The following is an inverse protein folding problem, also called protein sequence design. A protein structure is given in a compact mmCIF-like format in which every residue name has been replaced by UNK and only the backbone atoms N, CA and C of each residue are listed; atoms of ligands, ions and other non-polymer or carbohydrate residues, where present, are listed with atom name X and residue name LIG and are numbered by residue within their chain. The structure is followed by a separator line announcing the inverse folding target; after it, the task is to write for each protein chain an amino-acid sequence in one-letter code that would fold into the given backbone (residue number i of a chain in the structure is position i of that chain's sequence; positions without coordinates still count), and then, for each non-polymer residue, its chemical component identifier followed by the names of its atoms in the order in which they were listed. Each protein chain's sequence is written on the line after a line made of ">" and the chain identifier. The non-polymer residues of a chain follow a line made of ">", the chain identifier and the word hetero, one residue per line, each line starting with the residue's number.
data_IF_746678873369
#
_entry.id   IF_746678873369
#
_cell.length_a   1.000
_cell.length_b   1.000
_cell.length_c   1.000
_cell.angle_alpha   90.00
_cell.angle_beta   90.00
_cell.angle_gamma   90.00
#
_symmetry.space_group_name_H-M   'P 1'
#
loop_
_entity.id
_entity.type
_entity.pdbx_description
1 polymer ?
#
# COMPACT_ATOMS: atom_id res chain seq x y z
N UNK A 1 18.21 -2.40 28.48
CA UNK A 1 16.99 -2.15 27.98
C UNK A 1 17.93 -2.54 26.55
N UNK A 2 17.80 -3.37 26.06
CA UNK A 2 18.57 -4.11 24.82
C UNK A 2 18.75 -3.03 23.33
N UNK A 3 17.94 -2.87 22.81
CA UNK A 3 17.24 -1.83 21.59
C UNK A 3 17.15 -0.23 22.39
N UNK A 4 17.88 0.07 21.84
CA UNK A 4 17.99 1.73 22.24
C UNK A 4 16.94 2.66 21.82
N UNK A 5 16.76 4.17 22.38
CA UNK A 5 15.00 4.41 23.07
C UNK A 5 14.43 4.56 21.77
N UNK A 6 15.15 5.25 20.31
CA UNK A 6 14.29 5.41 19.48
C UNK A 6 13.40 3.94 18.20
N UNK A 7 14.05 2.37 18.99
CA UNK A 7 13.61 1.31 18.44
C UNK A 7 12.51 1.06 19.06
N UNK A 8 12.68 1.56 20.56
CA UNK A 8 11.32 1.45 21.14
C UNK A 8 10.07 2.58 21.09
N UNK A 9 10.21 3.52 20.76
CA UNK A 9 9.33 4.59 20.20
C UNK A 9 9.19 4.14 19.00
N UNK A 10 9.66 4.02 18.03
CA UNK A 10 9.30 3.66 16.67
C UNK A 10 8.61 1.92 16.95
N UNK A 11 9.09 0.59 17.94
CA UNK A 11 7.93 -0.28 18.26
C UNK A 11 6.73 -0.21 18.53
N UNK A 12 6.21 0.90 19.90
CA UNK A 12 5.04 0.97 19.98
C UNK A 12 4.15 1.78 18.93
N UNK A 13 5.04 2.90 18.46
CA UNK A 13 4.09 3.27 16.85
C UNK A 13 3.93 2.77 16.14
N UNK A 14 4.49 1.63 15.56
CA UNK A 14 4.54 0.89 14.31
C UNK A 14 3.31 -0.39 14.88
N UNK A 15 3.52 -1.09 16.20
CA UNK A 15 2.28 -1.90 16.74
C UNK A 15 1.18 -1.09 16.92
N UNK A 16 1.10 -0.01 17.73
CA UNK A 16 -0.26 0.65 17.37
C UNK A 16 -0.97 1.20 16.03
N UNK A 17 -0.32 1.16 14.97
CA UNK A 17 -0.99 1.17 14.15
C UNK A 17 -1.55 0.17 13.59
N UNK A 18 -1.41 -0.86 13.99
CA UNK A 18 -2.11 -2.37 13.47
C UNK A 18 -3.52 -2.06 13.72
N UNK A 19 -4.32 -1.59 14.96
CA UNK A 19 -5.28 -1.43 15.49
C UNK A 19 -6.13 -0.24 14.78
N UNK A 20 -5.33 0.44 13.80
CA UNK A 20 -6.30 1.59 13.13
C UNK A 20 -6.02 0.78 11.35
N UNK A 21 -5.18 -0.40 11.22
CA UNK A 21 -5.64 -1.10 9.82
C UNK A 21 -6.82 -1.72 9.67
N UNK A 22 -7.77 -1.63 8.54
CA UNK A 22 -9.27 -2.11 8.52
C UNK A 22 -8.66 -3.62 7.61
N UNK A 23 -7.38 -3.64 7.55
CA UNK A 23 -6.85 -5.11 7.08
C UNK A 23 -6.70 -6.35 7.92
N UNK A 24 -6.41 -5.27 9.65
CA UNK A 24 -6.69 -6.16 10.59
C UNK A 24 -7.47 -6.72 11.23
N UNK A 25 -8.14 -5.55 10.85
CA UNK A 25 -9.77 -5.56 11.53
C UNK A 25 -10.95 -6.76 10.91
N UNK A 26 -10.66 -6.73 9.41
CA UNK A 26 -10.89 -7.93 8.41
C UNK A 26 -10.37 -9.27 8.61
N UNK A 27 -9.07 -9.40 8.97
CA UNK A 27 -8.53 -10.74 9.66
C UNK A 27 -8.85 -11.03 10.79
N UNK A 28 -8.84 -10.09 11.84
CA UNK A 28 -9.55 -10.34 13.06
C UNK A 28 -11.20 -11.03 13.19
N UNK A 29 -12.40 -10.39 12.32
CA UNK A 29 -13.62 -11.00 11.78
C UNK A 29 -13.13 -12.06 11.66
N UNK A 30 -12.51 -12.40 10.12
CA UNK A 30 -12.40 -13.81 9.14
C UNK A 30 -12.68 -14.57 10.31
N UNK A 31 -11.20 -14.75 11.27
CA UNK A 31 -10.86 -15.29 12.68
C UNK A 31 -12.16 -15.79 13.48
N UNK A 32 -13.08 -14.88 14.25
CA UNK A 32 -14.09 -14.52 14.94
C UNK A 32 -14.77 -15.35 14.27
N UNK A 33 -15.57 -14.85 13.51
CA UNK A 33 -16.66 -15.77 12.94
C UNK A 33 -16.30 -17.50 11.99
N UNK A 34 -15.16 -17.65 11.73
CA UNK A 34 -15.23 -18.99 10.87
C UNK A 34 -14.24 -19.82 10.90
N UNK A 35 -13.30 -19.29 12.56
CA UNK A 35 -12.42 -20.69 12.58
C UNK A 35 -12.15 -20.34 14.37
N UNK A 36 -13.02 -19.98 15.30
CA UNK A 36 -12.91 -19.05 16.85
C UNK A 36 -12.29 -20.73 17.45
N UNK A 37 -12.84 -21.85 17.40
CA UNK A 37 -12.52 -22.69 18.05
C UNK A 37 -11.65 -23.72 17.26
N UNK A 38 -10.88 -23.47 16.11
CA UNK A 38 -9.68 -24.41 14.98
C UNK A 38 -8.56 -23.89 15.56
N UNK A 39 -7.91 -25.40 14.86
CA UNK A 39 -6.66 -25.65 15.22
C UNK A 39 -5.92 -24.11 14.27
N UNK A 40 -4.88 -23.80 15.31
CA UNK A 40 -4.29 -22.84 14.54
C UNK A 40 -3.63 -22.49 13.21
N UNK A 41 -3.56 -23.83 12.32
CA UNK A 41 -3.00 -23.62 11.01
C UNK A 41 -4.34 -22.89 10.54
N UNK A 42 -5.65 -23.81 10.94
CA UNK A 42 -6.68 -23.15 9.93
C UNK A 42 -7.04 -21.63 10.23
N UNK A 43 -7.14 -21.38 11.32
CA UNK A 43 -6.83 -19.69 12.12
C UNK A 43 -5.58 -18.44 10.85
N UNK A 44 -4.28 -19.31 10.59
CA UNK A 44 -3.57 -19.27 9.49
C UNK A 44 -3.74 -19.10 8.31
N UNK A 45 -4.26 -19.89 7.42
CA UNK A 45 -5.31 -19.92 6.71
C UNK A 45 -6.04 -18.55 6.08
N UNK A 46 -6.97 -18.66 7.25
CA UNK A 46 -8.29 -17.93 7.01
C UNK A 46 -7.46 -16.13 7.22
N UNK A 47 -6.61 -15.96 7.85
CA UNK A 47 -5.92 -14.82 7.90
C UNK A 47 -5.27 -14.16 6.48
N UNK A 48 -4.85 -15.56 6.13
CA UNK A 48 -4.36 -15.27 4.48
C UNK A 48 -5.30 -15.21 3.76
N UNK A 49 -6.60 -15.62 3.33
CA UNK A 49 -7.80 -15.32 2.49
C UNK A 49 -8.44 -14.16 2.75
N UNK A 50 -8.31 -13.86 4.01
CA UNK A 50 -9.55 -12.56 4.56
C UNK A 50 -8.21 -11.38 4.28
N UNK A 51 -6.78 -11.66 4.04
CA UNK A 51 -5.96 -10.44 3.05
C UNK A 51 -5.94 -10.35 1.69
N UNK A 52 -6.54 -11.75 1.24
CA UNK A 52 -6.38 -11.95 -0.37
C UNK A 52 -7.53 -10.77 -0.78
N UNK A 53 -8.36 -11.31 -0.63
CA UNK A 53 -9.95 -10.93 0.18
C UNK A 53 -10.26 -8.88 -0.22
N UNK A 54 -9.43 -8.71 0.87
CA UNK A 54 -9.18 -7.38 0.86
C UNK A 54 -8.63 -7.02 0.15
N UNK A 55 -7.26 -7.09 -0.68
CA UNK A 55 -6.82 -6.26 -1.46
C UNK A 55 -7.76 -6.83 -2.27
N UNK A 56 -8.66 -7.56 -3.23
CA UNK A 56 -9.30 -7.85 -4.50
C UNK A 56 -10.62 -6.84 -4.24
N UNK A 57 -11.14 -6.41 -3.24
CA UNK A 57 -11.70 -5.78 -2.56
C UNK A 57 -11.95 -4.09 -2.88
N UNK A 58 -10.55 -3.64 -2.20
CA UNK A 58 -10.18 -2.34 -2.23
C UNK A 58 -9.99 -1.85 -3.82
N UNK A 59 -9.54 -2.68 -4.65
CA UNK A 59 -9.10 -2.74 -5.99
C UNK A 59 -10.68 -2.24 -6.89
N UNK A 60 -11.30 -3.50 -6.29
CA UNK A 60 -12.68 -3.44 -7.19
C UNK A 60 -13.21 -2.20 -6.53
N UNK A 61 -13.65 -1.84 -5.63
CA UNK A 61 -13.71 -0.34 -4.76
C UNK A 61 -13.19 0.95 -5.23
N UNK A 62 -11.86 1.23 -6.06
CA UNK A 62 -11.36 2.55 -6.31
C UNK A 62 -11.45 2.25 -8.15
N UNK A 63 -11.36 0.95 -8.62
CA UNK A 63 -12.31 1.33 -10.30
C UNK A 63 -13.91 1.51 -10.33
N UNK A 64 -14.50 1.00 -9.20
CA UNK A 64 -16.15 1.51 -9.54
C UNK A 64 -15.88 3.04 -8.64
N UNK A 65 -15.36 3.25 -8.52
CA UNK A 65 -15.46 4.88 -8.21
C UNK A 65 -14.84 5.74 -8.91
N UNK A 66 -13.95 5.29 -9.52
CA UNK A 66 -13.65 5.73 -11.09
C UNK A 66 -14.54 6.01 -12.08
N UNK A 67 -15.29 4.54 -12.19
CA UNK A 67 -16.28 4.56 -13.26
C UNK A 67 -17.71 5.52 -12.90
N UNK A 68 -17.85 5.49 -11.49
CA UNK A 68 -18.92 6.46 -11.69
C UNK A 68 -18.46 8.08 -11.23
N UNK A 69 -17.48 8.31 -11.33
CA UNK A 69 -16.73 9.57 -11.51
C UNK A 69 -16.81 10.48 -9.82
N UNK A 70 -16.68 9.41 -8.74
CA UNK A 70 -17.28 10.08 -7.49
C UNK A 70 -16.26 11.00 -6.91
N UNK A 71 -16.74 11.92 -6.74
CA UNK A 71 -15.71 13.07 -5.97
C UNK A 71 -16.01 13.60 -4.79
N UNK A 72 -16.85 12.73 -3.69
CA UNK A 72 -16.97 13.35 -2.04
C UNK A 72 -15.46 13.09 -1.38
N UNK A 73 -15.72 14.39 -0.50
CA UNK A 73 -14.58 14.66 0.33
C UNK A 73 -14.52 13.36 1.33
N UNK A 74 -15.50 12.70 1.73
CA UNK A 74 -15.37 11.23 2.21
C UNK A 74 -14.36 10.77 1.92
N UNK A 75 -14.38 10.16 0.37
CA UNK A 75 -14.14 9.10 -0.14
C UNK A 75 -12.62 9.45 -0.16
N UNK A 76 -12.71 10.95 -1.28
CA UNK A 76 -11.31 11.39 -0.74
C UNK A 76 -10.48 11.17 0.33
N UNK A 77 -10.97 11.14 1.43
CA UNK A 77 -10.23 11.09 2.75
C UNK A 77 -10.18 9.58 3.00
N UNK A 78 -11.03 8.54 2.74
CA UNK A 78 -10.97 7.16 2.48
C UNK A 78 -9.93 6.66 1.85
N UNK A 79 -9.49 7.33 0.69
CA UNK A 79 -8.71 7.06 -0.33
C UNK A 79 -7.20 7.15 0.19
N UNK A 80 -7.30 8.19 0.84
CA UNK A 80 -5.77 9.09 1.53
C UNK A 80 -5.51 7.61 2.71
N UNK A 81 -6.39 7.08 3.40
CA UNK A 81 -6.50 6.49 4.48
C UNK A 81 -6.10 5.30 3.99
N UNK A 82 -6.11 4.82 2.77
CA UNK A 82 -6.10 3.22 1.88
C UNK A 82 -4.95 3.49 1.55
N UNK A 83 -4.31 4.48 1.19
CA UNK A 83 -2.57 4.85 0.79
C UNK A 83 -1.97 4.15 2.18
N UNK A 84 -1.54 5.39 2.89
CA UNK A 84 -1.51 5.38 3.95
C UNK A 84 -1.29 3.90 4.53
N UNK A 85 -2.65 2.97 4.81
CA UNK A 85 -2.63 1.67 5.23
C UNK A 85 -2.17 0.30 4.04
N UNK A 86 -2.32 1.15 2.99
CA UNK A 86 -1.35 -0.03 2.27
C UNK A 86 0.18 -0.03 2.28
N UNK A 87 0.52 1.16 2.74
CA UNK A 87 1.85 1.08 2.86
C UNK A 87 2.69 0.28 4.09
N UNK A 88 1.97 1.01 5.27
CA UNK A 88 2.05 0.56 6.69
C UNK A 88 1.38 -0.92 6.55
N UNK A 89 0.78 -2.02 5.93
CA UNK A 89 0.59 -3.23 6.17
C UNK A 89 1.50 -4.04 5.37
N UNK A 90 1.89 -3.02 4.00
CA UNK A 90 2.97 -3.75 3.50
C UNK A 90 4.32 -3.82 4.29
N UNK A 91 4.68 -2.44 4.94
CA UNK A 91 5.81 -2.59 5.84
C UNK A 91 5.89 -3.19 6.65
N UNK A 92 4.75 -3.20 7.65
CA UNK A 92 4.52 -4.02 8.94
C UNK A 92 4.99 -5.76 8.55
N UNK A 93 3.99 -6.33 7.55
CA UNK A 93 3.97 -7.82 7.41
C UNK A 93 5.64 -8.06 6.75
N UNK A 94 6.21 -7.12 5.72
CA UNK A 94 7.62 -7.63 5.14
C UNK A 94 8.71 -7.82 5.78
N UNK A 95 8.64 -6.29 6.65
CA UNK A 95 10.07 -5.54 7.72
C UNK A 95 9.83 -6.02 8.99
N UNK A 96 8.64 -5.70 9.64
CA UNK A 96 8.99 -5.43 11.01
C UNK A 96 8.50 -6.33 11.83
N UNK A 97 7.30 -7.50 11.25
CA UNK A 97 6.93 -8.47 11.95
C UNK A 97 7.48 -9.55 12.52
N UNK A 98 8.27 -10.08 13.26
CA UNK A 98 8.52 -11.37 13.40
C UNK A 98 8.81 -12.72 12.42
N UNK A 99 7.97 -13.07 12.23
CA UNK A 99 7.64 -13.79 10.70
C UNK A 99 8.40 -13.27 9.45
N UNK A 100 8.55 -11.89 9.66
CA UNK A 100 9.05 -11.45 8.06
C UNK A 100 10.97 -11.70 8.99
N UNK A 101 11.30 -12.14 9.82
CA UNK A 101 12.59 -12.25 10.01
C UNK A 101 13.16 -13.84 10.03
N UNK A 102 12.28 -14.60 10.31
CA UNK A 102 12.44 -15.87 9.77
C UNK A 102 12.69 -16.44 8.67
N UNK A 103 13.90 -16.86 8.22
CA UNK A 103 14.70 -17.48 7.22
C UNK A 103 14.63 -19.13 7.05
N UNK A 104 14.13 -19.79 7.95
CA UNK A 104 14.22 -20.64 7.70
C UNK A 104 12.91 -21.25 6.86
N UNK A 105 13.00 -21.66 5.90
CA UNK A 105 12.36 -22.35 4.23
C UNK A 105 11.64 -21.00 4.04
N UNK A 106 12.35 -20.10 2.88
CA UNK A 106 12.32 -19.59 1.57
C UNK A 106 11.53 -20.72 0.91
N UNK A 107 10.45 -21.25 0.88
CA UNK A 107 9.65 -21.81 0.24
C UNK A 107 9.70 -20.83 -0.96
N UNK A 108 9.73 -21.38 -2.26
CA UNK A 108 9.78 -20.34 -3.31
C UNK A 108 8.38 -19.66 -3.66
N UNK A 109 7.36 -20.56 -2.96
CA UNK A 109 6.16 -19.83 -3.57
C UNK A 109 5.50 -18.62 -2.24
N UNK A 110 6.39 -18.54 -1.09
CA UNK A 110 6.26 -17.47 0.09
C UNK A 110 6.64 -16.52 -0.68
N UNK A 111 8.25 -16.31 -1.96
CA UNK A 111 9.12 -15.36 -2.20
C UNK A 111 7.67 -14.85 -3.31
N UNK A 112 7.65 -15.70 -4.24
CA UNK A 112 6.25 -15.65 -5.39
C UNK A 112 5.28 -14.40 -4.94
N UNK A 113 4.45 -15.23 -3.75
CA UNK A 113 3.51 -14.31 -2.96
C UNK A 113 3.83 -13.12 -2.40
N UNK A 114 5.08 -12.59 -1.91
CA UNK A 114 5.76 -11.41 -1.61
C UNK A 114 5.51 -10.51 -2.70
N UNK A 115 6.07 -10.95 -3.73
CA UNK A 115 6.64 -10.38 -4.84
C UNK A 115 5.10 -10.11 -5.95
N UNK A 116 4.40 -11.00 -5.96
CA UNK A 116 3.04 -10.36 -6.25
C UNK A 116 2.57 -9.29 -5.36
N UNK A 117 2.30 -9.32 -3.99
CA UNK A 117 1.81 -8.50 -3.23
C UNK A 117 2.40 -6.97 -3.03
N UNK A 118 3.88 -6.83 -3.08
CA UNK A 118 4.24 -5.84 -3.14
C UNK A 118 3.94 -5.19 -4.67
N UNK A 119 3.79 -5.91 -6.01
CA UNK A 119 3.38 -5.00 -7.70
C UNK A 119 2.02 -4.98 -7.40
N UNK A 120 1.14 -5.73 -6.74
CA UNK A 120 -0.12 -5.65 -6.05
C UNK A 120 -0.37 -4.11 -4.89
N UNK A 121 0.90 -3.73 -4.38
CA UNK A 121 0.56 -2.52 -3.41
C UNK A 121 0.96 -1.23 -3.78
N UNK A 122 2.10 -1.02 -4.94
CA UNK A 122 2.37 0.04 -6.00
C UNK A 122 1.37 -0.02 -6.64
N UNK A 123 0.93 -1.09 -7.57
CA UNK A 123 -0.01 -0.79 -8.53
C UNK A 123 -0.95 0.18 -8.23
N UNK A 124 -1.71 -0.41 -7.07
CA UNK A 124 -2.98 -0.39 -5.96
C UNK A 124 -2.50 1.72 -5.50
N UNK A 125 -1.15 1.90 -5.10
CA UNK A 125 -0.80 2.99 -4.16
C UNK A 125 -0.85 4.04 -5.88
N UNK A 126 -0.28 3.40 -7.40
CA UNK A 126 -0.38 4.68 -7.88
C UNK A 126 -1.80 4.67 -8.86
N UNK A 127 -2.91 3.64 -8.52
CA UNK A 127 -4.28 3.77 -9.03
C UNK A 127 -5.14 4.64 -8.25
N UNK A 128 -4.95 4.53 -6.61
CA UNK A 128 -5.15 5.65 -6.61
C UNK A 128 -4.44 7.57 -5.99
N UNK A 129 -3.62 7.94 -6.73
CA UNK A 129 -3.17 8.83 -6.64
C UNK A 129 -3.66 9.47 -8.39
N UNK A 130 -4.06 8.25 -9.20
CA UNK A 130 -4.46 8.66 -10.71
C UNK A 130 -5.83 8.64 -9.81
N UNK A 131 -6.54 8.07 -9.34
CA UNK A 131 -7.82 8.61 -8.80
C UNK A 131 -8.02 10.40 -8.34
N UNK A 132 -6.76 10.49 -7.45
CA UNK A 132 -6.78 12.06 -6.88
C UNK A 132 -6.15 13.01 -8.16
N UNK A 133 -6.00 12.72 -9.06
CA UNK A 133 -5.48 13.62 -10.30
C UNK A 133 -6.70 13.90 -11.07
N UNK A 134 -7.36 12.58 -11.08
CA UNK A 134 -8.36 12.94 -12.26
C UNK A 134 -9.45 13.34 -11.69
N UNK A 135 -10.20 13.10 -10.45
CA UNK A 135 -11.19 13.40 -9.77
C UNK A 135 -11.25 14.97 -8.71
N UNK A 136 -10.76 14.42 -7.43
CA UNK A 136 -10.78 15.54 -6.87
C UNK A 136 -9.53 16.62 -6.45
N UNK A 137 -9.02 16.16 -6.99
CA UNK A 137 -7.85 17.35 -7.28
C UNK A 137 -7.66 18.12 -9.01
N UNK A 138 -8.56 17.66 -9.71
CA UNK A 138 -8.33 18.04 -11.27
C UNK A 138 -7.69 19.02 -11.85
N UNK A 139 -8.48 20.12 -11.03
CA UNK A 139 -8.11 21.54 -10.76
C UNK A 139 -6.50 21.99 -10.09
N UNK A 140 -6.01 21.07 -10.18
CA UNK A 140 -4.56 21.05 -9.39
C UNK A 140 -3.60 20.64 -10.25
N UNK A 141 -4.10 20.43 -11.60
CA UNK A 141 -2.89 19.83 -13.02
C UNK A 141 -3.71 20.48 -14.10
N UNK A 142 -3.12 20.97 -15.03
CA UNK A 142 -2.82 21.32 -16.48
C UNK A 142 -2.80 20.17 -17.10
N UNK A 143 -4.04 19.82 -18.16
CA UNK A 143 -4.27 18.79 -19.18
C UNK A 143 -4.15 19.25 -20.47
N UNK A 144 -3.26 18.71 -21.28
CA UNK A 144 -2.28 19.36 -22.41
C UNK A 144 -3.34 19.28 -23.31
N UNK A 145 -4.03 18.21 -23.60
CA UNK A 145 -5.44 17.89 -24.87
C UNK A 145 -6.87 18.75 -23.91
N UNK A 146 -6.90 19.29 -23.04
CA UNK A 146 -7.66 19.54 -22.75
C UNK A 146 -8.95 18.36 -22.15
N UNK A 147 -8.81 17.24 -22.28
CA UNK A 147 -9.84 16.16 -22.61
C UNK A 147 -9.54 15.41 -21.25
N UNK A 148 -9.87 15.67 -20.03
CA UNK A 148 -9.59 14.62 -18.56
C UNK A 148 -10.10 13.18 -18.78
N UNK A 149 -8.88 12.65 -19.22
CA UNK A 149 -8.92 11.13 -19.57
C UNK A 149 -8.32 9.85 -17.96
N UNK A 150 -9.36 9.18 -17.81
CA UNK A 150 -8.56 8.01 -16.62
C UNK A 150 -7.45 7.38 -17.01
N UNK A 151 -7.41 7.49 -18.19
CA UNK A 151 -5.89 6.67 -19.07
C UNK A 151 -4.70 7.61 -18.60
N UNK A 152 -5.03 9.06 -18.97
CA UNK A 152 -3.84 9.55 -18.95
C UNK A 152 -3.59 10.11 -17.17
N UNK A 153 -4.50 10.54 -16.83
CA UNK A 153 -4.29 10.03 -14.87
C UNK A 153 -3.30 8.77 -14.69
N UNK A 154 -3.65 7.83 -14.80
CA UNK A 154 -2.69 6.60 -14.93
C UNK A 154 -1.31 6.54 -15.04
N UNK A 155 -1.48 6.57 -16.58
CA UNK A 155 -0.01 7.23 -17.07
C UNK A 155 0.74 7.98 -16.18
N UNK A 156 0.14 9.06 -16.02
CA UNK A 156 1.18 10.42 -15.23
C UNK A 156 1.46 9.49 -13.65
N UNK A 157 0.36 9.23 -13.11
CA UNK A 157 0.39 8.42 -12.24
C UNK A 157 1.59 7.41 -11.74
N UNK A 158 1.97 6.66 -13.04
CA UNK A 158 2.80 5.59 -13.44
C UNK A 158 3.85 6.23 -13.10
N UNK A 159 4.39 7.04 -14.47
CA UNK A 159 5.35 8.12 -14.62
C UNK A 159 6.13 8.86 -13.51
N UNK A 160 5.25 9.01 -12.85
CA UNK A 160 5.21 9.96 -11.51
C UNK A 160 6.22 9.18 -10.51
N UNK A 161 5.78 8.25 -10.19
CA UNK A 161 6.38 6.97 -9.56
C UNK A 161 7.48 6.22 -9.54
N UNK A 162 7.79 6.86 -11.53
CA UNK A 162 9.01 5.83 -11.72
C UNK A 162 9.93 7.14 -11.83
N UNK A 163 9.55 8.84 -11.36
CA UNK A 163 10.37 9.62 -11.57
C UNK A 163 10.59 10.22 -12.84
N UNK A 164 9.89 9.32 -13.36
CA UNK A 164 9.38 9.66 -15.43
C UNK A 164 8.74 10.88 -15.96
N UNK A 165 9.38 11.81 -16.36
CA UNK A 165 8.46 12.82 -17.19
C UNK A 165 7.44 12.36 -17.89
N UNK A 166 6.06 13.19 -17.78
CA UNK A 166 5.03 12.98 -18.46
C UNK A 166 4.38 14.06 -18.90
N UNK A 167 4.64 14.58 -20.13
CA UNK A 167 4.04 15.89 -20.84
C UNK A 167 2.92 16.12 -21.01
N UNK A 168 1.85 15.32 -20.77
CA UNK A 168 0.56 15.86 -21.01
C UNK A 168 -0.37 15.94 -19.89
N UNK A 169 0.55 15.61 -18.65
CA UNK A 169 -0.25 16.29 -17.27
C UNK A 169 0.50 17.12 -16.57
N UNK A 170 0.83 18.01 -16.06
CA UNK A 170 1.27 19.03 -15.10
C UNK A 170 0.74 19.52 -13.74
N UNK A 171 1.23 19.64 -12.97
CA UNK A 171 0.98 20.36 -11.56
C UNK A 171 0.61 21.79 -11.48
N UNK A 172 -0.30 22.15 -11.21
CA UNK A 172 0.08 23.66 -11.69
C UNK A 172 -0.30 24.43 -10.57
N UNK A 173 -0.83 23.73 -9.20
CA UNK A 173 -0.76 24.56 -8.26
C UNK A 173 0.25 24.09 -7.31
N UNK A 174 0.20 24.57 -6.16
CA UNK A 174 0.81 24.15 -4.82
C UNK A 174 0.36 22.56 -4.26
N UNK A 175 -1.10 22.55 -4.64
CA UNK A 175 -1.71 21.38 -3.88
C UNK A 175 -1.43 20.52 -4.74
N UNK A 176 -1.25 20.36 -5.97
CA UNK A 176 -1.19 19.77 -6.99
C UNK A 176 0.44 19.19 -6.89
N UNK A 177 1.51 19.93 -6.76
CA UNK A 177 2.89 19.74 -6.58
C UNK A 177 2.98 18.75 -5.08
N UNK A 178 2.21 19.32 -4.27
CA UNK A 178 2.19 18.84 -2.80
C UNK A 178 1.85 16.96 -3.30
N UNK A 179 0.45 16.72 -3.86
CA UNK A 179 0.06 15.68 -4.40
C UNK A 179 1.38 15.03 -4.48
N UNK A 180 1.74 15.37 -5.81
CA UNK A 180 3.01 14.13 -6.49
C UNK A 180 4.49 13.95 -5.73
N UNK A 181 4.83 14.92 -4.78
CA UNK A 181 6.05 14.76 -4.15
C UNK A 181 5.47 13.83 -3.35
N UNK A 182 4.36 13.41 -2.57
CA UNK A 182 3.72 12.66 -1.55
C UNK A 182 3.81 11.48 -2.70
N UNK A 183 3.21 11.56 -3.77
CA UNK A 183 3.17 9.86 -4.25
C UNK A 183 4.76 9.69 -4.34
N UNK A 184 5.95 10.56 -4.67
CA UNK A 184 7.28 10.29 -4.79
C UNK A 184 7.61 9.27 -3.42
N UNK A 185 7.35 10.11 -2.09
CA UNK A 185 8.19 9.55 -1.04
C UNK A 185 7.62 8.06 -0.88
N UNK A 186 6.35 8.38 -1.11
CA UNK A 186 5.44 6.50 -0.83
C UNK A 186 6.25 5.96 -2.39
N UNK A 187 6.20 6.02 -3.38
CA UNK A 187 6.81 5.55 -4.40
C UNK A 187 8.53 4.70 -3.81
N UNK A 188 9.02 5.84 -3.21
CA UNK A 188 11.17 5.78 -2.61
C UNK A 188 10.82 4.50 -1.53
N UNK A 189 9.67 4.94 -0.45
CA UNK A 189 9.43 3.81 0.55
C UNK A 189 9.48 2.85 -0.39
N UNK A 190 8.43 2.33 -1.04
CA UNK A 190 8.61 1.02 -1.26
C UNK A 190 9.35 0.56 -2.34
N UNK A 191 10.09 1.19 -3.07
CA UNK A 191 11.74 1.09 -3.74
C UNK A 191 12.64 0.72 -2.69
N UNK A 192 12.47 1.18 -1.61
CA UNK A 192 13.53 0.92 -0.22
C UNK A 192 13.31 -0.01 0.22
N UNK A 193 11.75 -1.00 0.75
CA UNK A 193 11.22 -1.85 1.47
C UNK A 193 11.81 -3.09 0.20
N UNK A 194 11.41 -2.95 -1.04
CA UNK A 194 12.49 -4.08 -2.47
C UNK A 194 13.69 -4.21 -1.97
N UNK A 195 14.60 -3.21 -2.26
CA UNK A 195 16.01 -3.36 -2.10
C UNK A 195 16.36 -3.93 -0.44
N UNK A 196 15.87 -3.67 0.45
CA UNK A 196 16.06 -4.29 2.20
C UNK A 196 15.75 -5.42 2.02
N UNK A 197 15.19 -6.39 1.04
CA UNK A 197 14.63 -7.14 1.20
C UNK A 197 15.31 -8.32 0.27
N UNK A 198 15.85 -7.66 -1.16
CA UNK A 198 16.61 -8.22 -1.89
C UNK A 198 18.23 -9.02 -1.33
N UNK A 199 18.38 -7.77 -0.14
CA UNK A 199 19.94 -8.14 -0.16
C UNK A 199 19.93 -9.31 0.84
N UNK A 200 20.81 -10.31 0.73
CA UNK A 200 20.91 -11.54 1.36
C UNK A 200 20.87 -10.96 3.30
N UNK A 201 20.45 -11.71 3.85
CA UNK A 201 20.39 -11.71 5.05
C UNK A 201 21.23 -12.28 5.53
N UNK A 202 22.96 -11.85 6.22
CA UNK A 202 23.75 -12.84 7.21
C UNK A 202 23.23 -13.75 7.87
N UNK A 203 23.07 -14.61 8.08
CA UNK A 203 23.29 -15.64 8.80
C UNK A 203 24.08 -15.58 9.99
N UNK A 204 23.95 -14.44 11.16
CA UNK A 204 25.05 -14.20 11.83
C UNK A 204 24.78 -15.46 12.44
N UNK A 205 25.11 -16.95 12.43
CA UNK A 205 25.92 -18.26 12.98
C UNK A 205 26.92 -17.45 14.17
N UNK A 206 26.34 -17.60 15.59
CA UNK A 206 26.52 -17.03 17.20
C UNK A 206 26.54 -18.81 17.49
#
# INVERSE_FOLDING_TARGET
>A
MKNGPIYFIFNIFIEGLKYISLVEFFKFLAVYFFYRNDSDDKKSIARRWAVDFFILAKWILIIYAMNISLTNTYFTILIWYLIFTNLYTYFYYHIWHKNAMNTESFLIDRVRRRFITLILSIGFSNLCFAYFIRYPYNTDFVWTDKKLSTIQAICFSCANSLTADYPKINASTNIGFQITIVQLIISFVFLTLILGKTLPQTTSTT
#
